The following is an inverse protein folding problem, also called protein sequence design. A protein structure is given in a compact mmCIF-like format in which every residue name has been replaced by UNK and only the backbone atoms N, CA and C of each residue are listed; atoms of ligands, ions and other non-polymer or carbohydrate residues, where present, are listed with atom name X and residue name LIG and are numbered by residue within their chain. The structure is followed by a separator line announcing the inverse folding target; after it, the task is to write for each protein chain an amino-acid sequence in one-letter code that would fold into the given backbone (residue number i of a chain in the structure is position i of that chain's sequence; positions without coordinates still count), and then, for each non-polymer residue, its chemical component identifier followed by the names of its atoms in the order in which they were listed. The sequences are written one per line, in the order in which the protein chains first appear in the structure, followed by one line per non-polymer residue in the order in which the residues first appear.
data_IF_200752923192
#
_entry.id   IF_200752923192
#
_cell.length_a   1.000
_cell.length_b   1.000
_cell.length_c   1.000
_cell.angle_alpha   90.00
_cell.angle_beta   90.00
_cell.angle_gamma   90.00
#
_symmetry.space_group_name_H-M   'P 1'
#
loop_
_entity.id
_entity.type
_entity.pdbx_description
1 polymer ?
#
# COMPACT_ATOMS: atom_id res chain seq x y z
N UNK A 1 -9.66 5.10 16.58
CA UNK A 1 -8.69 3.79 15.61
C UNK A 1 -6.83 3.93 16.00
N UNK A 2 -6.81 3.12 15.43
CA UNK A 2 -5.18 2.91 15.65
C UNK A 2 -4.71 2.74 13.70
N UNK A 3 -3.76 4.27 13.56
CA UNK A 3 -3.22 4.00 11.75
C UNK A 3 -4.44 4.86 11.34
N UNK A 4 -3.74 5.82 10.47
CA UNK A 4 -4.24 6.88 9.50
C UNK A 4 -4.23 6.19 8.11
N UNK A 5 -3.68 5.37 8.08
CA UNK A 5 -3.29 4.29 6.59
C UNK A 5 -4.74 4.62 5.49
N UNK A 6 -4.73 3.74 4.53
CA UNK A 6 -6.41 3.61 3.80
C UNK A 6 -7.08 3.18 4.54
N UNK A 7 -7.10 1.96 5.06
CA UNK A 7 -8.62 0.98 5.90
C UNK A 7 -8.78 2.58 7.17
N UNK A 8 -8.12 3.11 8.01
CA UNK A 8 -8.61 3.62 9.34
C UNK A 8 -9.12 4.79 8.27
N UNK A 9 -8.97 6.17 7.74
CA UNK A 9 -9.54 6.92 7.59
C UNK A 9 -11.37 6.76 6.58
N UNK A 10 -10.93 5.56 5.71
CA UNK A 10 -12.17 4.69 5.52
C UNK A 10 -13.42 4.21 5.89
N UNK A 11 -13.03 3.46 7.53
CA UNK A 11 -13.38 3.10 8.19
C UNK A 11 -14.01 4.26 8.78
N UNK A 12 -13.25 4.80 9.55
CA UNK A 12 -13.98 6.06 10.42
C UNK A 12 -15.04 7.42 9.62
N UNK A 13 -14.79 7.23 8.35
CA UNK A 13 -15.67 7.72 7.28
C UNK A 13 -17.14 7.04 7.73
N UNK A 14 -16.99 5.40 7.33
CA UNK A 14 -18.18 4.52 7.93
C UNK A 14 -18.47 4.74 9.40
N UNK A 15 -17.92 5.07 9.94
CA UNK A 15 -18.63 5.06 11.15
C UNK A 15 -19.05 6.38 12.13
N UNK A 16 -18.56 7.67 11.31
CA UNK A 16 -18.95 8.83 11.26
C UNK A 16 -20.65 9.12 10.87
N UNK A 17 -20.86 8.23 9.65
CA UNK A 17 -22.13 8.33 9.10
C UNK A 17 -23.25 7.28 9.44
N UNK A 18 -22.66 6.67 10.36
CA UNK A 18 -23.22 5.75 11.75
C UNK A 18 -23.35 6.62 13.31
N UNK A 19 -23.30 7.87 13.01
CA UNK A 19 -23.35 8.43 14.10
C UNK A 19 -22.55 8.79 15.23
N UNK A 20 -21.13 7.72 15.32
CA UNK A 20 -19.99 7.71 15.93
C UNK A 20 -18.92 8.93 15.96
N UNK A 21 -18.54 9.76 16.96
CA UNK A 21 -17.60 10.06 17.00
C UNK A 21 -16.19 9.10 17.03
N UNK A 22 -15.01 9.32 16.07
CA UNK A 22 -13.47 8.62 16.22
C UNK A 22 -12.65 9.40 15.62
N UNK A 23 -11.65 8.63 17.20
CA UNK A 23 -10.32 9.69 16.57
C UNK A 23 -9.39 8.61 16.03
N UNK A 24 -8.67 8.82 15.24
CA UNK A 24 -7.52 8.11 14.73
C UNK A 24 -6.13 8.87 15.27
N UNK A 25 -5.44 7.81 15.65
CA UNK A 25 -4.23 7.95 16.26
C UNK A 25 -2.69 7.42 14.92
N UNK A 26 -1.73 8.07 14.05
CA UNK A 26 -1.25 8.31 13.55
C UNK A 26 0.46 8.57 13.63
N UNK A 27 0.91 7.61 14.17
CA UNK A 27 2.29 7.96 14.08
C UNK A 27 3.17 8.73 13.29
N UNK A 28 3.08 8.72 12.03
CA UNK A 28 3.79 9.91 11.25
C UNK A 28 2.97 11.33 11.38
N UNK A 29 3.39 12.19 10.93
CA UNK A 29 3.12 13.54 10.91
C UNK A 29 2.12 13.34 9.78
N UNK A 30 1.48 14.51 9.51
CA UNK A 30 0.31 14.94 8.40
C UNK A 30 1.27 15.32 7.04
N UNK A 31 0.84 13.77 6.52
CA UNK A 31 1.82 14.22 5.14
C UNK A 31 0.86 14.97 4.20
N UNK A 32 -0.66 15.96 4.31
CA UNK A 32 -1.05 17.05 3.65
C UNK A 32 -0.35 17.92 4.13
N UNK A 33 0.12 18.39 5.11
CA UNK A 33 1.01 19.74 5.29
C UNK A 33 2.42 19.47 5.16
N UNK A 34 3.14 18.59 5.08
CA UNK A 34 4.45 18.61 4.95
C UNK A 34 4.57 18.10 3.45
N UNK A 35 5.53 19.14 2.41
CA UNK A 35 5.93 17.99 1.28
C UNK A 35 7.32 17.13 1.79
N UNK A 36 6.39 16.28 2.00
CA UNK A 36 7.11 14.51 2.49
C UNK A 36 7.44 14.35 1.06
N UNK A 37 9.01 14.36 1.00
CA UNK A 37 9.09 13.82 -0.53
C UNK A 37 8.48 12.99 -0.87
N UNK A 38 7.81 13.01 -1.81
CA UNK A 38 6.40 11.65 -2.20
C UNK A 38 7.61 10.68 -2.36
N UNK A 39 8.47 10.20 -0.93
CA UNK A 39 8.91 9.28 -1.20
C UNK A 39 7.86 7.81 -1.44
N UNK A 40 8.27 8.00 -2.97
CA UNK A 40 7.87 6.70 -3.66
C UNK A 40 6.49 6.06 -3.14
N UNK A 41 5.44 6.75 -3.46
CA UNK A 41 4.41 6.48 -3.15
C UNK A 41 3.64 5.41 -4.45
N UNK A 42 4.03 3.81 -3.95
CA UNK A 42 3.48 2.90 -5.05
C UNK A 42 1.92 2.97 -5.76
N UNK A 43 1.71 2.80 -6.51
CA UNK A 43 0.34 2.71 -7.26
C UNK A 43 -0.17 1.55 -6.61
N UNK A 44 -1.78 1.87 -6.67
CA UNK A 44 -2.15 0.81 -5.98
C UNK A 44 -2.87 0.30 -7.40
N UNK A 45 -3.49 -1.41 -7.38
CA UNK A 45 -4.70 -1.09 -7.93
C UNK A 45 -6.23 -1.29 -7.90
N UNK A 46 -7.00 -0.29 -7.92
CA UNK A 46 -8.15 -0.04 -7.45
C UNK A 46 -9.40 -0.82 -8.07
N UNK A 47 -9.76 -2.03 -7.25
CA UNK A 47 -11.14 -2.73 -8.29
C UNK A 47 -12.14 -2.19 -8.16
N UNK A 48 -12.76 -3.27 -8.71
CA UNK A 48 -14.55 -3.58 -8.03
C UNK A 48 -14.67 -3.36 -6.45
N UNK A 49 -14.46 -4.39 -5.67
CA UNK A 49 -14.09 -4.21 -4.48
C UNK A 49 -13.77 -2.75 -3.68
N UNK A 50 -12.88 -2.00 -4.36
CA UNK A 50 -11.91 -0.94 -3.57
C UNK A 50 -13.09 0.05 -4.03
N UNK A 51 -13.33 -0.20 -5.16
CA UNK A 51 -14.88 1.23 -5.87
C UNK A 51 -15.83 0.75 -4.79
N UNK A 52 -16.27 -0.45 -4.72
CA UNK A 52 -17.95 -0.40 -3.74
C UNK A 52 -17.60 -0.17 -2.39
N UNK A 53 -16.18 -0.36 -1.64
CA UNK A 53 -15.73 0.42 -0.31
C UNK A 53 -16.33 2.04 -0.54
N UNK A 54 -15.53 2.34 -1.44
CA UNK A 54 -15.68 4.02 -1.74
C UNK A 54 -16.89 4.59 -1.95
N UNK A 55 -17.54 3.30 -2.76
CA UNK A 55 -19.11 3.94 -3.45
C UNK A 55 -20.50 3.77 -1.94
N UNK A 56 -20.18 2.62 -1.13
CA UNK A 56 -20.54 3.01 0.22
C UNK A 56 -20.95 4.02 1.25
N UNK A 57 -18.87 4.66 1.04
CA UNK A 57 -19.52 5.62 1.97
C UNK A 57 -19.53 7.02 1.15
N UNK A 58 -19.41 7.14 -0.16
CA UNK A 58 -20.03 8.35 -0.96
C UNK A 58 -18.95 9.08 -1.30
N UNK A 59 -17.71 8.37 -1.52
CA UNK A 59 -16.24 8.77 -1.66
C UNK A 59 -15.76 8.70 -3.12
N UNK A 60 -16.89 7.49 -3.73
CA UNK A 60 -15.88 6.81 -5.43
C UNK A 60 -16.07 8.68 -6.10
N UNK A 61 -17.08 9.08 -6.19
CA UNK A 61 -17.07 10.24 -7.72
C UNK A 61 -15.90 11.28 -7.08
N UNK A 62 -15.87 11.39 -5.40
CA UNK A 62 -14.62 12.27 -5.42
C UNK A 62 -13.10 12.01 -5.65
N UNK A 63 -13.02 10.84 -5.77
CA UNK A 63 -11.59 10.11 -5.74
C UNK A 63 -11.55 9.64 -7.16
N UNK A 64 -12.36 8.96 -8.16
CA UNK A 64 -12.52 8.73 -9.26
C UNK A 64 -12.09 9.54 -10.60
N UNK A 65 -11.81 10.56 -10.20
CA UNK A 65 -11.17 12.03 -11.22
C UNK A 65 -9.61 11.88 -11.31
N UNK A 66 -9.02 11.21 -10.10
CA UNK A 66 -8.19 11.30 -9.88
C UNK A 66 -7.09 9.12 -10.15
N UNK A 67 -7.54 8.87 -10.94
CA UNK A 67 -7.27 7.42 -11.38
C UNK A 67 -7.59 7.27 -12.79
N UNK A 68 -6.38 6.16 -13.12
CA UNK A 68 -6.68 6.29 -14.23
C UNK A 68 -6.88 4.33 -14.90
N UNK A 69 -7.61 4.45 -15.67
CA UNK A 69 -8.07 3.00 -15.70
C UNK A 69 -7.61 2.44 -16.78
N UNK A 70 -7.34 0.86 -16.51
CA UNK A 70 -6.69 0.33 -16.79
C UNK A 70 -7.45 -1.25 -17.61
N UNK A 71 -7.45 -1.01 -18.56
CA UNK A 71 -8.33 -2.44 -19.52
C UNK A 71 -7.48 -3.53 -19.45
N UNK A 72 -6.62 -3.75 -19.09
CA UNK A 72 -5.98 -5.01 -19.08
C UNK A 72 -4.62 -5.16 -18.70
N UNK A 73 -3.68 -6.27 -18.65
CA UNK A 73 -2.39 -6.77 -18.52
C UNK A 73 -1.69 -6.71 -19.89
N UNK A 74 -0.77 -5.80 -19.82
CA UNK A 74 -0.01 -5.42 -21.19
C UNK A 74 1.04 -6.99 -20.71
N UNK A 75 1.58 -7.59 -21.01
CA UNK A 75 2.35 -8.65 -21.08
C UNK A 75 3.27 -8.63 -22.15
N UNK A 76 4.77 -8.46 -21.20
CA UNK A 76 5.92 -8.17 -22.13
C UNK A 76 6.66 -9.75 -22.24
N UNK A 77 7.16 -10.04 -22.98
CA UNK A 77 8.11 -11.59 -22.97
C UNK A 77 9.04 -11.11 -23.28
N UNK A 78 10.23 -12.33 -23.49
CA UNK A 78 11.82 -12.42 -23.13
C UNK A 78 12.10 -11.50 -24.62
N UNK A 79 11.28 -11.63 -25.62
CA UNK A 79 12.03 -10.77 -27.09
C UNK A 79 11.32 -9.75 -26.76
N UNK A 80 10.60 -8.67 -26.01
CA UNK A 80 10.15 -7.29 -25.84
C UNK A 80 8.60 -7.43 -27.14
N UNK A 81 8.13 -9.09 -27.43
CA UNK A 81 6.95 -8.42 -27.77
C UNK A 81 5.86 -8.22 -26.72
N UNK A 82 4.71 -7.08 -27.04
CA UNK A 82 3.42 -7.15 -26.06
C UNK A 82 2.62 -7.69 -26.75
N UNK A 83 1.76 -8.02 -25.49
CA UNK A 83 0.68 -8.84 -25.56
C UNK A 83 -0.65 -8.29 -24.70
N UNK A 84 -1.84 -7.64 -25.19
CA UNK A 84 -2.69 -7.07 -23.77
C UNK A 84 -3.76 -8.19 -23.63
N UNK A 85 -3.60 -8.32 -22.59
CA UNK A 85 -4.44 -9.44 -21.77
C UNK A 85 -5.91 -8.65 -21.48
N UNK A 86 -7.03 -8.50 -21.68
CA UNK A 86 -7.54 -7.95 -21.05
C UNK A 86 -8.83 -8.00 -19.72
N UNK A 87 -8.76 -7.29 -18.64
CA UNK A 87 -9.41 -7.64 -17.68
C UNK A 87 -11.42 -8.54 -17.85
N UNK A 88 -11.75 -8.24 -18.66
CA UNK A 88 -13.24 -8.07 -19.14
C UNK A 88 -13.35 -8.08 -20.64
N UNK A 89 -14.38 -8.30 -20.46
CA UNK A 89 -15.20 -8.50 -22.03
C UNK A 89 -15.76 -7.18 -22.39
N UNK A 90 -16.12 -6.49 -21.34
CA UNK A 90 -17.12 -4.97 -21.78
C UNK A 90 -15.98 -3.83 -21.18
N UNK A 91 -15.56 -2.72 -21.79
CA UNK A 91 -15.51 -1.49 -22.09
C UNK A 91 -14.91 -1.16 -20.75
N UNK A 92 -16.09 -1.31 -19.93
CA UNK A 92 -16.73 -0.59 -18.00
C UNK A 92 -15.59 -1.92 -17.28
N UNK A 93 -15.65 -3.20 -17.39
CA UNK A 93 -14.51 -3.96 -16.72
C UNK A 93 -13.33 -3.71 -16.57
N UNK A 94 -13.06 -2.59 -16.22
CA UNK A 94 -11.39 -2.16 -15.52
C UNK A 94 -10.78 -2.26 -14.39
N UNK A 95 -9.74 -2.12 -14.44
CA UNK A 95 -9.25 -1.68 -12.75
C UNK A 95 -8.62 -0.30 -12.74
N UNK A 96 -8.17 0.52 -11.70
CA UNK A 96 -7.77 2.34 -11.73
C UNK A 96 -6.31 1.61 -10.91
N UNK A 97 -5.86 2.60 -11.50
CA UNK A 97 -4.40 3.03 -11.28
C UNK A 97 -4.86 4.07 -10.48
N UNK A 98 -4.31 4.27 -8.94
CA UNK A 98 -4.04 5.36 -8.22
C UNK A 98 -3.41 5.29 -6.90
N UNK A 99 -2.44 6.57 -7.56
CA UNK A 99 -1.46 6.78 -6.19
C UNK A 99 -1.92 6.57 -4.64
N UNK A 100 -1.20 5.77 -3.81
CA UNK A 100 -1.36 5.68 -2.84
C UNK A 100 -1.10 6.63 -2.13
N UNK A 101 -0.53 7.55 -1.58
CA UNK A 101 -0.11 9.04 -1.25
C UNK A 101 -1.36 9.31 -1.60
N UNK A 102 -2.06 10.10 -2.24
CA UNK A 102 -2.76 10.93 -3.36
C UNK A 102 -4.05 10.16 -2.50
N UNK A 103 -4.42 9.19 -2.47
CA UNK A 103 -5.70 8.21 -2.15
C UNK A 103 -5.68 8.23 -0.83
N UNK A 104 -4.70 7.88 0.59
CA UNK A 104 -4.77 8.27 1.62
C UNK A 104 -5.14 9.54 1.98
N UNK A 105 -4.01 10.49 1.34
CA UNK A 105 -4.38 12.20 1.65
C UNK A 105 -5.90 12.48 1.24
N UNK A 106 -6.74 12.24 0.47
CA UNK A 106 -8.28 12.60 -0.14
C UNK A 106 -8.90 11.44 1.36
N UNK A 107 -8.43 10.52 1.35
CA UNK A 107 -9.14 9.77 2.82
C UNK A 107 -9.25 10.14 3.72
N UNK A 108 -7.93 10.70 4.20
CA UNK A 108 -8.17 11.65 5.98
C UNK A 108 -9.00 12.90 5.62
N UNK A 109 -8.75 13.54 4.65
CA UNK A 109 -9.33 14.85 4.44
C UNK A 109 -10.87 14.79 4.16
N UNK A 110 -11.52 13.74 3.55
CA UNK A 110 -13.14 13.42 3.69
C UNK A 110 -13.36 12.85 4.69
N UNK A 111 -12.15 11.96 5.69
CA UNK A 111 -12.72 11.78 6.99
C UNK A 111 -13.42 12.54 7.76
N UNK A 112 -12.24 13.51 8.12
CA UNK A 112 -12.40 15.02 8.97
C UNK A 112 -13.54 16.06 8.14
N UNK A 113 -13.81 16.41 7.27
CA UNK A 113 -14.75 16.57 6.87
C UNK A 113 -16.08 16.35 6.81
N UNK A 114 -16.44 15.07 7.54
CA UNK A 114 -17.84 14.53 8.23
C UNK A 114 -17.59 15.34 9.81
N UNK A 115 -17.17 16.14 10.07
CA UNK A 115 -17.27 16.78 11.49
C UNK A 115 -16.99 15.87 12.89
N UNK A 116 -17.41 14.77 12.34
CA UNK A 116 -16.88 13.56 13.48
C UNK A 116 -15.42 13.08 13.54
N UNK A 117 -14.66 12.73 12.90
CA UNK A 117 -13.39 12.42 13.10
C UNK A 117 -12.27 13.29 13.27
N UNK A 118 -11.60 12.68 14.01
CA UNK A 118 -10.54 13.62 14.80
C UNK A 118 -8.97 12.95 14.33
N UNK A 119 -8.28 13.51 13.68
CA UNK A 119 -7.08 12.40 13.34
C UNK A 119 -5.59 13.04 13.96
N UNK A 120 -5.14 12.44 15.36
CA UNK A 120 -3.98 12.95 16.17
C UNK A 120 -2.90 12.45 15.48
N UNK A 121 -2.05 13.08 14.39
CA UNK A 121 -0.88 12.69 14.42
C UNK A 121 0.41 12.87 15.16
N UNK A 122 1.57 12.28 14.84
CA UNK A 122 2.72 12.06 15.63
C UNK A 122 2.36 11.34 17.38
N UNK A 123 1.72 10.45 17.26
CA UNK A 123 1.05 9.13 18.35
C UNK A 123 1.63 7.70 17.56
N UNK A 124 2.54 7.84 18.05
CA UNK A 124 2.77 6.19 17.37
C UNK A 124 2.83 5.23 18.82
N UNK A 125 1.51 4.02 18.78
CA UNK A 125 1.00 3.37 19.56
C UNK A 125 2.37 2.32 20.02
N UNK A 126 2.55 2.43 21.26
CA UNK A 126 3.60 1.57 22.06
C UNK A 126 2.90 -0.11 22.79
N UNK A 127 2.19 0.03 22.73
CA UNK A 127 1.16 -0.53 23.71
C UNK A 127 -0.57 -0.64 24.14
N UNK A 128 -1.50 -1.85 24.18
CA UNK A 128 -2.04 -1.99 24.34
C UNK A 128 -2.60 -2.34 25.72
N UNK A 129 -2.96 -2.04 27.11
CA UNK A 129 -3.64 -2.50 28.34
C UNK A 129 -4.83 -2.77 28.09
N UNK A 130 -5.61 -4.10 27.48
CA UNK A 130 -7.19 -4.77 27.28
C UNK A 130 -7.85 -4.78 28.44
N UNK A 131 -7.18 -4.98 29.80
CA UNK A 131 -7.65 -5.32 30.72
C UNK A 131 -8.56 -3.86 31.26
N UNK A 132 -7.02 -2.71 31.16
CA UNK A 132 -7.43 -1.48 32.19
C UNK A 132 -8.34 -0.51 30.94
N UNK A 133 -8.19 -0.99 29.43
CA UNK A 133 -8.53 -0.26 29.05
C UNK A 133 -7.77 0.93 28.48
N UNK A 134 -6.74 1.06 28.60
CA UNK A 134 -5.27 2.16 28.11
C UNK A 134 -4.64 1.56 26.93
N UNK A 135 -4.48 3.07 26.17
CA UNK A 135 -3.23 2.83 25.19
C UNK A 135 -2.43 4.06 25.39
N UNK A 136 -1.07 3.28 25.65
CA UNK A 136 0.24 4.01 25.81
C UNK A 136 0.61 4.51 24.12
N UNK A 137 1.29 5.46 24.20
CA UNK A 137 1.51 6.47 23.09
C UNK A 137 3.09 6.72 23.38
N UNK A 138 3.92 6.54 22.06
CA UNK A 138 4.97 8.14 22.59
C UNK A 138 4.31 9.26 21.47
N UNK A 139 4.44 10.36 21.57
CA UNK A 139 4.88 11.63 21.04
C UNK A 139 6.01 11.48 20.24
N UNK A 140 5.87 11.48 18.97
CA UNK A 140 7.09 11.82 17.92
C UNK A 140 7.83 12.74 18.05
N UNK A 141 7.13 13.90 18.29
CA UNK A 141 7.62 15.46 18.76
C UNK A 141 8.61 15.54 19.70
N UNK A 142 8.28 15.13 20.67
CA UNK A 142 8.40 15.14 22.34
C UNK A 142 9.39 13.77 22.47
N UNK A 143 9.09 13.10 22.34
CA UNK A 143 9.51 11.22 22.74
C UNK A 143 8.89 11.21 24.12
N UNK A 144 7.57 12.34 24.31
CA UNK A 144 7.02 11.64 25.95
C UNK A 144 6.16 10.44 25.56
N UNK A 145 5.82 10.01 26.56
CA UNK A 145 4.51 9.12 26.85
C UNK A 145 3.55 9.32 27.41
N UNK A 146 2.53 9.14 27.13
CA UNK A 146 1.10 9.45 27.30
C UNK A 146 0.07 8.13 27.35
N UNK A 147 -0.99 7.97 28.15
CA UNK A 147 -2.13 7.10 28.56
C UNK A 147 -3.24 7.61 28.21
N UNK A 148 -3.51 7.32 27.30
CA UNK A 148 -5.06 7.81 26.90
C UNK A 148 -6.14 6.55 27.25
N UNK A 149 -6.89 6.57 27.77
CA UNK A 149 -8.34 5.54 27.92
C UNK A 149 -8.88 5.20 26.90
N UNK A 150 -9.60 4.26 26.51
CA UNK A 150 -10.16 3.88 25.05
C UNK A 150 -11.25 2.74 25.76
N UNK A 151 -12.60 3.17 24.87
CA UNK A 151 -13.79 2.01 24.95
C UNK A 151 -13.70 1.20 24.06
N UNK A 152 -13.49 1.54 22.85
CA UNK A 152 -13.49 0.17 21.78
C UNK A 152 -12.44 0.51 21.12
N UNK A 153 -11.27 -0.31 20.61
CA UNK A 153 -10.22 0.37 19.55
C UNK A 153 -9.72 -0.74 18.53
N UNK A 154 -9.45 -0.04 17.56
CA UNK A 154 -9.83 -0.62 16.49
C UNK A 154 -8.34 -0.68 15.44
N UNK A 155 -7.56 -1.83 15.15
CA UNK A 155 -6.19 -1.89 14.93
C UNK A 155 -6.21 -1.34 13.14
N UNK A 156 -5.72 -0.66 12.82
CA UNK A 156 -5.62 -0.47 11.60
C UNK A 156 -4.26 0.09 11.11
N UNK A 157 -3.20 -0.33 11.96
CA UNK A 157 -1.92 0.03 11.93
C UNK A 157 -1.21 -1.11 10.92
N UNK A 158 -1.54 -1.73 9.97
CA UNK A 158 -0.85 -2.54 9.28
C UNK A 158 -0.23 -3.62 9.76
N UNK A 159 0.73 -4.30 8.57
CA UNK A 159 1.14 -5.67 8.86
C UNK A 159 2.10 -5.68 9.89
N UNK A 160 2.76 -4.42 10.25
CA UNK A 160 3.39 -4.70 11.78
C UNK A 160 2.58 -3.99 13.20
N UNK A 161 1.42 -4.61 13.36
CA UNK A 161 0.53 -3.83 13.99
C UNK A 161 0.87 -4.09 15.55
N UNK A 162 0.82 -3.07 16.19
CA UNK A 162 1.09 -3.41 18.10
C UNK A 162 0.22 -3.91 18.36
N UNK A 163 -1.20 -3.03 18.01
CA UNK A 163 -2.49 -3.21 18.90
C UNK A 163 -2.91 -5.51 18.13
N UNK A 164 -2.34 -5.67 17.31
CA UNK A 164 -2.39 -7.14 17.32
C UNK A 164 -1.38 -7.87 18.15
N UNK A 165 -0.26 -7.32 18.43
CA UNK A 165 0.48 -7.74 19.20
C UNK A 165 0.01 -8.26 20.87
N UNK A 166 -0.59 -7.24 21.32
CA UNK A 166 -1.06 -7.14 22.67
C UNK A 166 -2.19 -7.71 22.65
N UNK A 167 -3.38 -7.76 21.69
CA UNK A 167 -4.11 -8.77 21.51
C UNK A 167 -3.66 -10.05 21.42
N UNK A 168 -2.79 -10.64 20.78
CA UNK A 168 -2.21 -12.33 20.94
C UNK A 168 -1.25 -12.60 22.21
N UNK A 169 -1.11 -11.68 22.41
CA UNK A 169 0.10 -12.03 24.07
C UNK A 169 -1.24 -12.02 24.93
N UNK A 170 -2.56 -11.15 25.01
CA UNK A 170 -3.61 -11.23 26.34
C UNK A 170 -4.68 -12.60 25.94
N UNK A 171 -4.66 -12.83 24.72
CA UNK A 171 -5.84 -13.94 24.27
C UNK A 171 -5.45 -15.02 24.01
N UNK A 172 -4.21 -15.00 23.99
CA UNK A 172 -3.30 -16.81 23.06
C UNK A 172 -4.09 -17.24 21.75
N UNK A 173 -4.31 -15.89 20.64
CA UNK A 173 -4.30 -15.94 19.88
C UNK A 173 -3.60 -16.71 18.92
N UNK A 174 -3.87 -17.46 18.02
CA UNK A 174 -3.26 -17.87 16.43
C UNK A 174 -2.63 -16.81 15.88
N UNK A 175 -1.36 -16.61 15.70
CA UNK A 175 -0.63 -15.69 14.73
C UNK A 175 0.57 -15.95 14.23
N UNK A 176 0.78 -16.11 12.63
CA UNK A 176 2.30 -16.84 11.90
C UNK A 176 2.29 -15.42 11.33
N UNK A 177 3.45 -14.73 11.05
CA UNK A 177 4.14 -13.94 9.72
C UNK A 177 4.47 -15.14 9.15
N UNK A 178 4.06 -15.14 8.16
CA UNK A 178 4.66 -16.10 7.06
C UNK A 178 5.28 -15.32 5.98
N UNK A 179 6.87 -15.11 6.19
CA UNK A 179 7.68 -14.23 5.24
C UNK A 179 7.78 -15.34 3.71
N UNK A 180 7.49 -14.02 2.61
CA UNK A 180 7.33 -15.07 0.88
C UNK A 180 8.67 -15.39 0.94
N UNK A 181 10.01 -14.64 1.41
CA UNK A 181 11.39 -15.31 0.54
C UNK A 181 11.79 -14.22 -0.69
N UNK A 182 10.60 -13.58 -0.71
CA UNK A 182 11.03 -12.10 -1.83
C UNK A 182 10.86 -10.96 -1.36
N UNK A 183 11.52 -9.61 -1.90
CA UNK A 183 11.20 -8.54 -1.64
C UNK A 183 10.42 -8.05 -2.95
N UNK A 184 10.64 -6.62 -2.59
CA UNK A 184 10.15 -5.14 -3.85
C UNK A 184 11.36 -4.28 -3.86
N UNK A 185 11.38 -3.50 -4.86
CA UNK A 185 12.06 -2.57 -5.21
C UNK A 185 11.65 -1.45 -6.21
N UNK A 186 10.72 -0.40 -5.40
CA UNK A 186 10.77 0.95 -6.74
C UNK A 186 11.58 1.30 -7.68
N UNK A 187 11.01 1.41 -9.30
CA UNK A 187 11.86 1.95 -10.26
C UNK A 187 10.75 3.71 -11.02
N UNK A 188 11.18 4.08 -11.85
CA UNK A 188 10.38 4.81 -12.29
C UNK A 188 10.81 4.99 -13.74
N UNK A 189 9.87 4.64 -14.56
CA UNK A 189 9.73 5.11 -15.89
C UNK A 189 8.98 6.57 -16.05
N UNK A 190 10.20 7.69 -16.71
CA UNK A 190 9.68 9.20 -16.16
C UNK A 190 8.91 9.34 -17.92
N UNK A 191 7.67 10.61 -17.92
CA UNK A 191 7.31 10.70 -19.11
C UNK A 191 8.26 10.95 -19.97
N UNK A 192 7.56 11.54 -21.25
CA UNK A 192 8.62 11.72 -22.34
C UNK A 192 8.55 13.07 -21.93
N UNK A 193 9.60 14.07 -22.76
CA UNK A 193 10.22 15.58 -22.63
C UNK A 193 9.00 16.09 -22.96
N UNK A 194 8.08 15.59 -23.75
CA UNK A 194 6.94 16.29 -24.38
C UNK A 194 5.34 16.06 -23.27
N UNK A 195 5.69 15.45 -22.28
CA UNK A 195 5.03 15.19 -20.99
C UNK A 195 3.88 13.97 -21.72
N UNK A 196 4.24 13.79 -22.08
CA UNK A 196 3.08 12.62 -23.03
C UNK A 196 4.11 10.64 -22.32
N UNK A 197 3.26 9.94 -21.77
CA UNK A 197 3.15 9.01 -21.17
C UNK A 197 4.42 8.35 -22.45
N UNK A 198 5.31 7.38 -21.86
CA UNK A 198 6.18 6.54 -22.78
C UNK A 198 5.75 4.89 -23.35
N UNK A 199 4.96 4.31 -22.76
CA UNK A 199 4.46 3.63 -23.30
C UNK A 199 2.68 3.44 -22.97
N UNK A 200 1.62 2.19 -23.23
CA UNK A 200 0.45 2.27 -23.24
C UNK A 200 -0.28 2.91 -21.93
N UNK A 201 -0.87 3.85 -21.45
CA UNK A 201 -1.35 4.20 -19.98
C UNK A 201 -2.28 3.78 -19.32
N UNK A 202 -3.17 2.30 -20.30
CA UNK A 202 -4.46 2.33 -20.32
C UNK A 202 -4.33 0.80 -19.91
N UNK A 203 -3.46 0.50 -19.26
CA UNK A 203 -2.80 -1.01 -19.33
C UNK A 203 -2.04 -1.50 -18.14
N UNK A 204 -2.02 -2.29 -17.08
CA UNK A 204 -0.60 -2.62 -16.47
C UNK A 204 0.10 -3.39 -17.38
N UNK A 205 1.20 -2.81 -16.92
CA UNK A 205 2.40 -3.23 -17.51
C UNK A 205 3.23 -4.61 -16.86
N UNK A 206 3.53 -5.74 -17.37
CA UNK A 206 3.66 -6.57 -16.73
C UNK A 206 5.31 -7.48 -17.50
N UNK A 207 6.42 -7.54 -16.88
CA UNK A 207 7.30 -8.25 -17.52
C UNK A 207 7.39 -9.64 -16.38
N UNK A 208 6.61 -10.69 -16.98
CA UNK A 208 6.62 -12.27 -15.63
C UNK A 208 8.21 -13.12 -16.36
N UNK A 209 8.96 -13.59 -15.09
CA UNK A 209 9.89 -14.01 -15.33
C UNK A 209 10.29 -15.39 -14.34
N UNK A 210 9.43 -16.40 -14.61
CA UNK A 210 9.15 -17.15 -13.61
C UNK A 210 9.14 -17.09 -11.91
N UNK A 211 10.17 -17.02 -11.29
CA UNK A 211 9.91 -16.53 -10.36
C UNK A 211 10.03 -15.20 -9.28
N UNK A 212 10.20 -14.20 -10.41
CA UNK A 212 10.26 -12.91 -10.11
C UNK A 212 9.65 -12.04 -11.26
N UNK A 213 9.36 -10.94 -11.33
CA UNK A 213 8.89 -10.28 -12.57
C UNK A 213 9.01 -8.59 -12.27
N UNK A 214 8.66 -7.98 -12.88
CA UNK A 214 8.60 -6.04 -12.97
C UNK A 214 7.32 -5.71 -13.58
N UNK A 215 6.79 -4.93 -12.69
CA UNK A 215 5.39 -4.34 -13.38
C UNK A 215 4.89 -2.90 -12.95
N UNK A 216 4.33 -2.35 -13.80
CA UNK A 216 4.44 -0.87 -14.19
C UNK A 216 2.89 -0.21 -14.35
N UNK A 217 2.89 0.49 -13.20
CA UNK A 217 1.07 1.07 -12.95
C UNK A 217 1.48 2.64 -13.21
N UNK A 218 0.70 3.60 -14.18
CA UNK A 218 0.47 4.60 -14.68
C UNK A 218 0.68 5.71 -13.62
N UNK A 219 0.70 7.06 -13.69
CA UNK A 219 0.54 7.94 -12.94
C UNK A 219 0.09 9.46 -13.61
N UNK A 220 -0.76 10.23 -13.03
CA UNK A 220 -1.19 11.23 -13.35
C UNK A 220 -0.47 12.15 -14.17
N UNK A 221 0.88 12.53 -13.77
CA UNK A 221 1.82 12.84 -13.91
C UNK A 221 2.78 12.43 -15.10
N UNK A 222 2.08 11.65 -16.11
CA UNK A 222 2.64 10.54 -17.11
C UNK A 222 3.56 9.83 -16.78
N UNK A 223 4.24 9.42 -15.70
CA UNK A 223 4.94 8.66 -15.40
C UNK A 223 4.42 7.40 -15.16
N UNK A 224 5.46 6.38 -14.80
CA UNK A 224 4.89 5.33 -14.24
C UNK A 224 6.05 4.58 -12.75
N UNK A 225 5.24 4.26 -12.23
CA UNK A 225 5.93 3.32 -11.09
C UNK A 225 5.85 1.90 -11.07
N UNK A 226 7.57 1.54 -11.31
CA UNK A 226 7.52 -0.08 -11.62
C UNK A 226 7.96 -0.75 -10.14
N UNK A 227 7.36 -1.81 -9.66
CA UNK A 227 7.78 -2.28 -8.91
C UNK A 227 8.80 -3.82 -9.14
N UNK A 228 9.75 -4.35 -8.78
CA UNK A 228 10.26 -5.31 -9.54
C UNK A 228 10.21 -6.26 -8.00
N UNK A 229 9.18 -6.81 -8.37
CA UNK A 229 9.46 -8.37 -7.34
C UNK A 229 10.58 -9.57 -7.73
N UNK A 230 11.55 -9.74 -6.44
CA UNK A 230 12.07 -10.70 -6.75
C UNK A 230 12.78 -11.23 -5.59
N UNK A 231 13.61 -12.22 -5.64
CA UNK A 231 13.79 -13.07 -4.44
C UNK A 231 15.09 -12.46 -3.80
N UNK A 232 14.82 -12.83 -2.49
CA UNK A 232 15.74 -12.02 -1.09
C UNK A 232 17.15 -13.01 -1.10
N UNK A 233 16.94 -14.45 -1.26
CA UNK A 233 18.07 -14.81 -1.60
C UNK A 233 18.61 -16.00 -2.27
N UNK A 234 19.54 -16.27 -3.25
CA UNK A 234 20.06 -17.42 -3.89
C UNK A 234 20.59 -16.54 -5.26
N UNK A 235 21.00 -17.31 -6.42
CA UNK A 235 21.76 -17.27 -7.36
C UNK A 235 21.09 -15.81 -7.78
N UNK A 236 20.02 -15.78 -8.08
CA UNK A 236 19.58 -14.47 -8.77
C UNK A 236 18.27 -14.14 -7.72
N UNK A 237 18.88 -12.72 -7.14
CA UNK A 237 18.44 -12.39 -6.13
C UNK A 237 19.03 -11.06 -5.35
N UNK A 238 18.14 -10.32 -4.84
CA UNK A 238 18.48 -9.08 -3.84
C UNK A 238 20.18 -9.02 -3.52
N UNK A 239 20.21 -10.23 -2.59
CA UNK A 239 21.56 -10.59 -1.84
C UNK A 239 23.04 -10.68 -2.89
N UNK A 240 22.65 -10.82 -4.03
CA UNK A 240 23.31 -11.13 -5.29
C UNK A 240 23.67 -9.98 -6.73
N UNK A 241 22.39 -9.36 -6.58
CA UNK A 241 22.53 -8.22 -7.51
C UNK A 241 22.89 -6.86 -6.21
N UNK A 242 24.13 -6.65 -6.54
CA UNK A 242 24.66 -5.26 -5.51
C UNK A 242 25.11 -4.21 -6.44
N UNK A 243 25.81 -4.52 -7.01
CA UNK A 243 26.79 -3.93 -8.14
C UNK A 243 26.29 -3.36 -9.16
N UNK A 244 26.55 -1.85 -10.23
CA UNK A 244 26.29 -2.05 -11.46
C UNK A 244 26.04 -2.74 -12.39
N UNK A 245 26.98 -3.45 -12.41
CA UNK A 245 27.37 -4.24 -13.72
C UNK A 245 26.12 -5.55 -13.41
N UNK A 246 25.94 -5.96 -12.18
CA UNK A 246 25.35 -6.83 -12.04
C UNK A 246 23.64 -6.55 -12.34
N UNK A 247 22.85 -5.61 -11.60
CA UNK A 247 21.99 -4.55 -11.79
C UNK A 247 22.06 -4.40 -13.83
N UNK A 248 22.52 -4.28 -14.45
CA UNK A 248 22.59 -4.15 -15.76
C UNK A 248 22.47 -5.42 -16.35
N UNK A 249 23.54 -6.63 -16.05
CA UNK A 249 23.10 -8.13 -16.80
C UNK A 249 21.50 -8.24 -16.06
N UNK A 250 21.09 -8.28 -15.20
CA UNK A 250 19.78 -8.74 -14.99
C UNK A 250 18.99 -8.39 -15.71
N UNK A 251 19.37 -6.52 -16.08
CA UNK A 251 17.93 -5.87 -16.66
C UNK A 251 18.13 -6.05 -18.43
N UNK A 252 19.54 -6.17 -18.99
CA UNK A 252 20.19 -6.68 -20.15
C UNK A 252 19.14 -7.51 -20.24
N UNK A 253 19.49 -8.96 -19.47
CA UNK A 253 19.54 -10.44 -19.92
C UNK A 253 17.63 -10.69 -19.79
N UNK A 254 17.05 -9.83 -18.76
CA UNK A 254 15.34 -10.46 -18.13
C UNK A 254 14.42 -9.16 -18.50
N UNK A 255 15.13 -8.11 -19.18
CA UNK A 255 13.72 -7.19 -18.91
C UNK A 255 14.37 -5.65 -20.05
N UNK A 256 14.76 -6.53 -20.63
CA UNK A 256 15.76 -5.53 -22.07
C UNK A 256 15.38 -3.86 -22.79
N UNK A 257 13.42 -4.82 -22.72
CA UNK A 257 12.65 -3.81 -23.48
C UNK A 257 12.42 -2.43 -22.31
N UNK A 258 12.72 -2.94 -20.90
CA UNK A 258 12.13 -1.85 -19.92
C UNK A 258 13.07 -0.82 -19.53
N UNK A 259 14.39 -1.59 -19.65
CA UNK A 259 15.75 -0.59 -19.30
C UNK A 259 15.84 0.63 -20.09
N UNK A 260 15.24 0.45 -21.64
CA UNK A 260 15.59 1.91 -22.28
C UNK A 260 14.27 2.91 -21.89
N UNK A 261 13.10 2.35 -20.82
CA UNK A 261 12.40 3.00 -20.22
C UNK A 261 12.50 3.73 -18.95
N UNK A 262 13.53 3.43 -17.95
CA UNK A 262 14.31 3.40 -16.80
C UNK A 262 15.73 4.09 -17.30
N UNK A 263 15.43 5.64 -17.49
CA UNK A 263 16.48 6.12 -17.69
C UNK A 263 17.80 6.04 -15.71
N UNK A 264 17.04 6.41 -15.39
CA UNK A 264 17.41 6.68 -14.02
C UNK A 264 17.80 5.20 -13.31
N UNK A 265 17.63 3.93 -13.95
CA UNK A 265 17.88 2.63 -13.08
C UNK A 265 18.46 2.18 -11.95
N UNK A 266 20.02 3.06 -12.29
CA UNK A 266 20.66 2.67 -11.18
C UNK A 266 20.65 3.34 -10.18
N UNK A 267 20.29 4.64 -10.05
CA UNK A 267 20.20 5.61 -9.38
C UNK A 267 19.15 5.05 -8.41
N UNK A 268 17.98 4.57 -9.25
CA UNK A 268 16.58 4.09 -8.47
C UNK A 268 17.22 2.86 -7.61
N UNK A 269 17.78 2.16 -8.31
CA UNK A 269 17.73 0.68 -7.37
C UNK A 269 19.11 0.69 -6.68
N UNK A 270 19.80 1.89 -6.60
CA UNK A 270 20.72 1.56 -5.59
C UNK A 270 20.10 2.48 -3.93
N UNK A 271 19.17 3.84 -4.43
CA UNK A 271 18.52 4.88 -3.75
C UNK A 271 17.90 4.04 -2.98
N UNK A 272 16.81 3.18 -3.64
CA UNK A 272 15.85 2.85 -2.76
C UNK A 272 15.33 1.88 -2.07
N UNK A 273 15.00 1.86 -1.14
CA UNK A 273 15.03 0.63 -0.20
C UNK A 273 14.17 -0.74 -0.74
N UNK A 274 14.83 -1.41 -0.27
CA UNK A 274 14.42 -3.12 -0.40
C UNK A 274 13.13 -3.29 0.38
N UNK A 275 11.77 -3.52 0.16
CA UNK A 275 11.11 -4.07 1.02
C UNK A 275 10.96 -5.34 1.12
N UNK A 276 10.29 -5.76 2.55
CA UNK A 276 10.30 -7.51 1.99
C UNK A 276 8.80 -7.70 2.08
N UNK A 277 8.61 -8.86 2.18
CA UNK A 277 6.91 -9.47 1.65
C UNK A 277 6.26 -10.51 2.59
N UNK A 278 5.43 -10.53 3.03
CA UNK A 278 5.75 -11.41 4.48
C UNK A 278 3.42 -11.44 4.24
N UNK A 279 3.24 -12.63 4.24
CA UNK A 279 1.40 -12.73 4.82
C UNK A 279 1.50 -12.93 5.86
N UNK A 280 0.39 -12.20 6.46
CA UNK A 280 -0.12 -12.09 8.38
C UNK A 280 -1.13 -13.03 8.28
N UNK A 281 -1.59 -13.87 9.26
CA UNK A 281 -2.64 -14.85 9.61
C UNK A 281 -2.74 -14.44 11.26
N UNK A 282 -3.84 -14.44 11.51
CA UNK A 282 -4.68 -14.07 12.85
C UNK A 282 -5.56 -14.21 12.83
N UNK A 283 -6.03 -15.18 14.02
CA UNK A 283 -7.74 -15.34 14.01
C UNK A 283 -7.71 -15.91 15.74
N UNK A 284 -9.10 -15.61 16.40
CA UNK A 284 -9.75 -14.29 15.86
C UNK A 284 -9.48 -13.16 15.68
N UNK A 285 -10.18 -12.23 15.14
CA UNK A 285 -9.57 -10.45 14.93
C UNK A 285 -9.90 -9.66 15.93
N UNK A 286 -10.90 -10.35 17.00
CA UNK A 286 -11.03 -9.40 17.90
C UNK A 286 -10.71 -9.92 19.07
N UNK A 287 -11.01 -9.33 20.21
CA UNK A 287 -11.10 -9.91 21.68
C UNK A 287 -12.31 -8.94 22.30
N UNK A 288 -13.56 -9.61 22.42
CA UNK A 288 -14.70 -9.80 22.73
C UNK A 288 -15.17 -8.28 22.23
N UNK A 289 -15.76 -7.58 22.84
CA UNK A 289 -15.90 -6.36 22.50
C UNK A 289 -15.10 -5.16 22.36
N UNK A 290 -14.36 -5.64 23.11
CA UNK A 290 -13.05 -4.14 23.41
C UNK A 290 -12.65 -3.88 21.66
N UNK A 291 -11.50 -4.87 21.15
CA UNK A 291 -10.28 -4.50 20.33
C UNK A 291 -11.08 -5.35 19.17
N UNK A 292 -10.54 -4.95 18.08
CA UNK A 292 -10.45 -5.53 16.63
C UNK A 292 -9.30 -4.86 15.90
N UNK A 293 -9.38 -5.93 14.84
CA UNK A 293 -7.94 -5.77 13.71
C UNK A 293 -8.82 -5.54 12.63
N UNK A 294 -8.47 -4.73 11.68
CA UNK A 294 -9.08 -4.87 9.97
C UNK A 294 -7.64 -4.65 9.14
N UNK A 295 -8.30 -4.62 8.41
CA UNK A 295 -7.10 -5.11 6.70
C UNK A 295 -5.60 -5.44 7.32
N UNK A 296 -4.47 -5.09 7.00
CA UNK A 296 -3.51 -5.95 7.34
C UNK A 296 -2.96 -5.93 8.35
N UNK A 297 -3.56 -5.33 9.28
CA UNK A 297 -3.43 -5.50 10.99
C UNK A 297 -3.67 -7.28 11.19
N UNK A 298 -5.09 -7.74 10.56
CA UNK A 298 -5.67 -8.38 10.73
C UNK A 298 -4.79 -9.61 9.44
N UNK A 299 -4.76 -9.48 8.81
CA UNK A 299 -4.85 -10.18 7.37
C UNK A 299 -3.76 -9.81 6.03
N UNK A 300 -2.33 -9.37 6.38
CA UNK A 300 -1.70 -9.25 5.38
C UNK A 300 -1.64 -10.35 4.28
N UNK A 301 -2.11 -9.67 2.91
CA UNK A 301 -2.10 -10.69 2.18
C UNK A 301 -0.90 -10.29 1.14
N UNK A 302 -0.03 -10.97 0.19
CA UNK A 302 1.16 -10.64 -0.67
C UNK A 302 0.70 -9.80 -2.07
N UNK A 303 1.47 -8.92 -2.40
CA UNK A 303 0.99 -7.82 -2.94
C UNK A 303 0.83 -8.21 -4.64
N UNK A 304 0.88 -9.38 -5.02
CA UNK A 304 1.06 -10.10 -6.69
C UNK A 304 0.19 -9.70 -7.27
N UNK A 305 -1.20 -9.73 -6.50
CA UNK A 305 -3.10 -9.69 -7.51
C UNK A 305 -3.10 -8.24 -6.78
N UNK A 306 -1.93 -7.41 -6.31
CA UNK A 306 -2.83 -6.18 -6.10
C UNK A 306 -4.01 -6.19 -5.22
N UNK A 307 -4.11 -7.08 -4.45
CA UNK A 307 -5.59 -7.37 -3.34
C UNK A 307 -5.60 -6.83 -2.65
N UNK A 308 -4.32 -6.91 -1.86
CA UNK A 308 -4.58 -6.33 -0.05
C UNK A 308 -4.62 -5.36 0.25
N UNK A 309 -5.11 -4.13 -0.15
CA UNK A 309 -5.98 -2.60 -0.52
C UNK A 309 -7.57 -2.98 -0.62
N UNK A 310 -8.16 -3.87 -1.50
CA UNK A 310 -9.36 -3.76 -1.83
C UNK A 310 -9.79 -5.58 -0.93
N UNK A 311 -9.27 -5.55 -0.63
CA UNK A 311 -9.22 -6.37 0.60
C UNK A 311 -9.49 -6.39 2.01
N UNK A 312 -8.98 -4.73 2.20
CA UNK A 312 -8.71 -4.37 3.74
C UNK A 312 -9.83 -3.45 4.33
#
# INVERSE_FOLDING_TARGET
LIGAGLTGPLLATYLAQQGYSVEIFERRPDMRKESISAGRSINLALSARGNHALKEVGLYDKIKPNTIPMKGRMIHDLNGNTHLQPYGQKENEVIFSVSRAQLNMDLMTLAEETGKVTIRFNHQLLSADLEQNKLLFQLSDSLEEIELPFNRVIGCDGSASILRKSIVEKANIQYVKKPLGHGYKELTIPPLKSGKFRIEPNALHIWPRGNHMLIALPNNDCSFTCTLFFPMTGTKSFETVKTKKDILDLFQSQFHDAIKLIPNLMEDFQKNSTGDLASVYCKPWHLGDKALLIGDAAHAVVPFFGQGMNAS
#
